data_IF_800614851968
#
_entry.id   IF_800614851968
#
_cell.length_a   1.000
_cell.length_b   1.000
_cell.length_c   1.000
_cell.angle_alpha   90.00
_cell.angle_beta   90.00
_cell.angle_gamma   90.00
#
_symmetry.space_group_name_H-M   'P 1'
#
loop_
_entity.id
_entity.type
_entity.pdbx_description
1 polymer ?
#
# COMPACT_ATOMS: atom_id res chain seq x y z
N UNK A 1 -28.27 -17.93 -44.41
CA UNK A 1 -27.44 -19.20 -43.12
C UNK A 1 -26.35 -18.84 -42.95
N UNK A 2 -25.60 -19.33 -43.50
CA UNK A 2 -24.17 -19.51 -42.94
C UNK A 2 -23.59 -18.45 -41.91
N UNK A 3 -23.85 -17.32 -42.80
CA UNK A 3 -23.17 -16.00 -41.71
C UNK A 3 -24.19 -15.88 -40.60
N UNK A 4 -24.98 -16.12 -40.50
CA UNK A 4 -26.15 -16.38 -38.90
C UNK A 4 -25.47 -16.94 -38.31
N UNK A 5 -24.80 -18.45 -38.42
CA UNK A 5 -24.32 -19.51 -37.72
C UNK A 5 -22.98 -18.81 -37.28
N UNK A 6 -22.25 -18.46 -38.28
CA UNK A 6 -20.76 -17.80 -37.54
C UNK A 6 -21.21 -16.63 -36.54
N UNK A 7 -22.00 -15.78 -36.84
CA UNK A 7 -22.13 -14.85 -35.63
C UNK A 7 -22.35 -15.61 -34.28
N UNK A 8 -23.44 -16.38 -34.50
CA UNK A 8 -23.87 -17.05 -33.13
C UNK A 8 -22.61 -17.46 -32.57
N UNK A 9 -21.74 -18.58 -33.33
CA UNK A 9 -20.58 -19.24 -32.12
C UNK A 9 -19.52 -17.92 -32.36
N UNK A 10 -19.56 -17.23 -32.40
CA UNK A 10 -18.41 -16.05 -32.17
C UNK A 10 -19.33 -15.37 -30.53
N UNK A 11 -20.22 -15.08 -30.46
CA UNK A 11 -21.04 -15.18 -29.10
C UNK A 11 -21.31 -15.49 -27.95
N UNK A 12 -21.02 -16.46 -28.55
CA UNK A 12 -20.77 -18.15 -27.42
C UNK A 12 -19.77 -17.65 -26.00
N UNK A 13 -18.53 -17.43 -26.67
CA UNK A 13 -17.38 -17.13 -25.39
C UNK A 13 -17.43 -15.65 -25.19
N UNK A 14 -18.11 -14.75 -25.25
CA UNK A 14 -18.63 -13.50 -24.06
C UNK A 14 -19.61 -13.69 -23.36
N UNK A 15 -20.63 -14.58 -23.27
CA UNK A 15 -21.48 -15.48 -22.20
C UNK A 15 -20.78 -16.03 -21.03
N UNK A 16 -19.97 -16.70 -21.61
CA UNK A 16 -18.93 -17.71 -20.66
C UNK A 16 -18.04 -16.73 -19.82
N UNK A 17 -17.42 -15.81 -20.72
CA UNK A 17 -16.56 -14.64 -20.02
C UNK A 17 -17.29 -13.91 -18.75
N UNK A 18 -18.77 -13.99 -18.93
CA UNK A 18 -19.72 -12.88 -18.26
C UNK A 18 -19.58 -13.57 -17.17
N UNK A 19 -20.01 -14.86 -16.98
CA UNK A 19 -20.67 -15.73 -15.64
C UNK A 19 -19.16 -16.06 -14.72
N UNK A 20 -17.97 -16.14 -14.80
CA UNK A 20 -16.82 -16.08 -14.32
C UNK A 20 -16.69 -15.14 -13.40
N UNK A 21 -17.89 -13.80 -13.64
CA UNK A 21 -18.15 -12.70 -12.07
C UNK A 21 -19.06 -13.47 -10.94
N UNK A 22 -18.08 -14.54 -10.36
CA UNK A 22 -18.70 -14.94 -8.97
C UNK A 22 -18.85 -14.10 -8.09
N UNK A 23 -19.80 -13.31 -7.51
CA UNK A 23 -19.40 -12.34 -6.42
C UNK A 23 -19.28 -12.93 -5.42
N UNK A 24 -17.53 -13.03 -5.00
CA UNK A 24 -17.27 -13.41 -3.68
C UNK A 24 -17.61 -13.43 -2.37
N UNK A 25 -18.19 -14.26 -2.06
CA UNK A 25 -19.71 -14.88 -1.47
C UNK A 25 -19.03 -13.69 -0.05
N UNK A 26 -19.59 -13.41 0.82
CA UNK A 26 -19.58 -12.77 2.02
C UNK A 26 -18.69 -13.41 3.09
N UNK A 27 -18.89 -14.88 2.67
CA UNK A 27 -18.26 -15.97 4.13
C UNK A 27 -16.99 -15.55 3.23
N UNK A 28 -16.09 -15.70 2.04
CA UNK A 28 -15.08 -15.85 1.69
C UNK A 28 -14.35 -14.42 1.80
N UNK A 29 -15.04 -13.54 1.65
CA UNK A 29 -14.19 -12.53 2.27
C UNK A 29 -13.87 -12.25 3.92
N UNK A 30 -14.69 -13.47 4.22
CA UNK A 30 -14.23 -13.11 5.77
C UNK A 30 -13.25 -14.49 6.15
N UNK A 31 -12.87 -15.39 5.48
CA UNK A 31 -11.97 -16.32 5.88
C UNK A 31 -10.98 -15.59 5.41
N UNK A 32 -10.90 -15.08 3.80
CA UNK A 32 -9.80 -14.29 4.12
C UNK A 32 -9.25 -13.20 4.16
N UNK A 33 -9.98 -12.24 5.38
CA UNK A 33 -9.19 -11.34 6.46
C UNK A 33 -8.85 -12.17 7.50
N UNK A 34 -9.62 -13.58 8.14
CA UNK A 34 -9.12 -14.25 8.69
C UNK A 34 -7.58 -14.96 8.53
N UNK A 35 -7.52 -15.75 7.50
CA UNK A 35 -6.08 -16.03 7.05
C UNK A 35 -4.84 -14.90 6.96
N UNK A 36 -5.14 -13.87 6.26
CA UNK A 36 -4.51 -12.48 6.98
C UNK A 36 -4.37 -12.74 7.83
N UNK A 37 -5.10 -11.93 8.97
CA UNK A 37 -4.59 -12.40 10.71
C UNK A 37 -3.90 -13.44 11.11
N UNK A 38 -4.06 -14.36 10.32
CA UNK A 38 -3.19 -15.85 10.56
C UNK A 38 -2.09 -15.62 10.31
N UNK A 39 -1.90 -14.97 9.25
CA UNK A 39 -0.20 -14.83 8.53
C UNK A 39 0.43 -13.56 9.56
N UNK A 40 -0.55 -12.83 9.77
CA UNK A 40 0.05 -11.37 10.74
C UNK A 40 0.70 -11.93 12.11
N UNK A 41 -0.34 -12.82 12.67
CA UNK A 41 0.22 -13.16 14.15
C UNK A 41 1.09 -14.22 13.87
N UNK A 42 1.84 -15.19 13.13
CA UNK A 42 3.02 -16.18 12.44
C UNK A 42 3.83 -15.57 12.61
N UNK A 43 3.83 -14.26 12.06
CA UNK A 43 4.85 -13.22 11.49
C UNK A 43 5.48 -12.39 13.20
N UNK A 44 4.73 -12.24 13.62
CA UNK A 44 4.66 -12.06 15.29
C UNK A 44 5.34 -12.61 15.51
N UNK A 45 5.12 -14.06 16.45
CA UNK A 45 5.61 -15.04 17.04
C UNK A 45 7.11 -15.63 16.38
N UNK A 46 7.48 -15.26 14.66
CA UNK A 46 8.41 -15.25 14.11
C UNK A 46 9.37 -14.28 14.68
N UNK A 47 9.17 -13.36 15.61
CA UNK A 47 9.64 -11.73 15.76
C UNK A 47 9.93 -10.97 15.08
N UNK A 48 9.24 -10.80 13.60
CA UNK A 48 8.96 -9.76 12.66
C UNK A 48 8.73 -8.55 13.38
N UNK A 49 9.20 -7.63 13.35
CA UNK A 49 8.39 -6.37 13.53
C UNK A 49 7.04 -6.22 12.80
N UNK A 50 6.05 -5.99 13.95
CA UNK A 50 4.46 -6.08 13.18
C UNK A 50 4.22 -4.43 12.08
N UNK A 51 5.39 -3.14 12.88
CA UNK A 51 4.88 -2.31 12.04
C UNK A 51 5.16 -2.37 10.91
N UNK A 52 4.63 -2.34 9.56
CA UNK A 52 4.93 -2.34 8.36
C UNK A 52 5.55 -1.06 7.85
N UNK A 53 4.77 0.52 9.01
CA UNK A 53 5.22 1.22 8.49
C UNK A 53 5.32 2.01 9.45
N UNK A 54 6.77 2.89 9.96
CA UNK A 54 6.61 4.21 10.72
C UNK A 54 6.94 5.57 9.83
N UNK A 55 5.73 6.40 10.44
CA UNK A 55 6.23 8.05 9.84
C UNK A 55 6.61 8.69 11.44
N UNK A 56 7.86 9.51 10.92
CA UNK A 56 7.94 10.49 12.51
C UNK A 56 8.16 12.10 11.69
N UNK A 57 7.35 12.70 12.15
CA UNK A 57 7.56 14.31 11.86
C UNK A 57 8.17 14.84 13.26
N UNK A 58 8.87 15.72 12.41
CA UNK A 58 10.27 17.08 13.06
C UNK A 58 9.39 18.20 13.37
N UNK A 59 9.28 18.89 14.09
CA UNK A 59 9.27 20.89 14.00
C UNK A 59 10.17 21.25 14.38
N UNK A 60 11.56 21.98 13.68
CA UNK A 60 12.57 22.84 14.51
C UNK A 60 12.50 24.00 14.24
N UNK A 61 12.14 24.52 15.29
CA UNK A 61 11.98 26.34 15.76
C UNK A 61 13.48 26.89 16.29
N UNK A 62 13.82 27.45 15.22
CA UNK A 62 14.94 27.99 15.83
C UNK A 62 14.86 29.85 15.52
N UNK A 63 15.89 30.38 16.43
CA UNK A 63 15.73 31.88 16.44
C UNK A 63 16.01 32.16 15.16
N UNK A 64 16.86 31.69 14.04
CA UNK A 64 16.90 32.43 13.22
C UNK A 64 16.38 31.61 11.54
N UNK A 65 15.38 30.89 12.16
CA UNK A 65 14.45 30.06 10.64
C UNK A 65 13.59 29.01 11.49
N UNK A 66 12.84 28.66 10.91
CA UNK A 66 11.55 27.19 10.99
C UNK A 66 12.09 26.33 10.32
N UNK A 67 11.54 24.36 10.53
CA UNK A 67 12.16 23.96 9.48
C UNK A 67 10.98 22.39 10.37
N UNK A 68 10.71 21.78 9.18
CA UNK A 68 9.60 21.14 8.99
C UNK A 68 10.86 19.52 8.63
N UNK A 69 10.44 18.24 9.33
CA UNK A 69 11.03 17.53 8.66
C UNK A 69 9.67 16.28 8.79
N UNK A 70 9.77 15.23 8.05
CA UNK A 70 9.39 14.18 7.53
C UNK A 70 9.75 12.77 7.45
N UNK A 71 9.50 12.21 7.93
CA UNK A 71 10.47 10.51 7.75
C UNK A 71 9.72 10.16 7.76
N UNK A 72 9.56 8.94 6.81
CA UNK A 72 8.66 7.44 5.89
C UNK A 72 9.45 6.23 6.62
N UNK A 73 9.25 5.52 6.67
CA UNK A 73 10.03 4.19 6.83
C UNK A 73 9.10 2.87 6.77
N UNK A 74 9.63 2.16 5.53
CA UNK A 74 8.68 1.13 5.10
C UNK A 74 9.75 0.06 5.65
N UNK A 75 8.97 -0.97 6.14
CA UNK A 75 9.92 -2.18 6.48
C UNK A 75 9.56 -3.26 5.03
N UNK A 76 10.35 -3.52 4.81
CA UNK A 76 10.66 -4.61 3.54
C UNK A 76 10.92 -6.44 4.73
N UNK A 77 11.50 -6.53 5.32
CA UNK A 77 11.99 -7.60 5.68
C UNK A 77 12.35 -7.04 7.73
N UNK A 78 12.37 -8.04 8.64
CA UNK A 78 12.88 -7.81 9.74
C UNK A 78 14.25 -7.53 9.93
N UNK A 79 15.13 -7.07 9.19
CA UNK A 79 16.54 -6.55 9.01
C UNK A 79 16.19 -5.73 7.63
N UNK A 80 15.54 -5.16 7.27
CA UNK A 80 15.39 -4.53 6.03
C UNK A 80 14.38 -3.39 5.89
N UNK A 81 14.89 -2.28 6.02
CA UNK A 81 13.94 -0.95 6.22
C UNK A 81 14.22 -0.24 5.06
N UNK A 82 13.28 0.53 3.90
CA UNK A 82 13.94 1.84 3.25
C UNK A 82 13.21 2.47 3.73
N UNK A 83 13.71 3.53 4.17
CA UNK A 83 13.73 5.17 4.80
C UNK A 83 14.07 6.19 4.00
N UNK A 84 13.21 6.73 3.75
CA UNK A 84 13.16 7.98 3.11
C UNK A 84 12.58 9.42 3.71
N UNK A 85 12.98 10.63 3.68
CA UNK A 85 12.83 11.25 4.79
C UNK A 85 13.22 12.95 3.59
N UNK A 86 12.23 13.59 3.73
CA UNK A 86 12.36 14.96 3.59
C UNK A 86 12.48 16.15 4.90
N UNK A 87 13.39 17.15 4.46
CA UNK A 87 13.65 18.15 5.62
C UNK A 87 13.18 19.39 4.34
N UNK A 88 12.42 20.94 4.90
CA UNK A 88 12.42 21.74 4.54
C UNK A 88 12.62 22.91 5.54
N UNK A 89 13.04 23.80 5.31
CA UNK A 89 13.71 24.83 6.42
C UNK A 89 14.15 26.09 6.20
N UNK A 90 13.35 26.99 6.09
CA UNK A 90 14.12 28.32 6.13
C UNK A 90 15.13 29.03 7.13
N UNK A 91 15.88 29.57 6.77
CA UNK A 91 17.29 29.83 7.55
C UNK A 91 17.23 31.43 6.94
N UNK A 92 17.16 32.27 7.89
CA UNK A 92 17.47 33.63 7.60
C UNK A 92 19.19 33.57 7.06
N UNK A 93 18.93 34.35 5.78
CA UNK A 93 20.69 34.63 5.62
C UNK A 93 21.35 35.96 6.38
N UNK A 94 22.80 35.47 6.61
CA UNK A 94 23.23 36.69 7.57
C UNK A 94 23.40 37.96 6.66
N UNK A 95 23.32 37.73 5.67
CA UNK A 95 23.76 38.62 4.43
C UNK A 95 23.13 40.16 4.20
N UNK A 96 22.11 40.38 4.92
CA UNK A 96 20.68 40.85 5.03
C UNK A 96 20.96 42.12 5.77
N UNK A 97 22.03 42.25 6.69
CA UNK A 97 22.07 43.10 8.10
C UNK A 97 22.97 44.03 7.94
#
# INVERSE_FOLDING_TARGET
MKKIIIMTIISLPLLVAAQQNKSQSRKEKATERKEKVNQLIKQEEEGALIFQKQSTFGLNFNSDGFGFTYEHGKYKTITKTNLWWISLGERKDPKQY
#
